data_IF_350671928138
#
_entry.id   IF_350671928138
#
_cell.length_a   1.000
_cell.length_b   1.000
_cell.length_c   1.000
_cell.angle_alpha   90.00
_cell.angle_beta   90.00
_cell.angle_gamma   90.00
#
_symmetry.space_group_name_H-M   'P 1'
#
loop_
_entity.id
_entity.type
_entity.pdbx_description
1 polymer ?
#
# COMPACT_ATOMS: atom_id res chain seq x y z
N UNK A 1 -19.72 9.00 -7.61
CA UNK A 1 -18.85 7.63 -6.46
C UNK A 1 -17.49 8.05 -6.47
N UNK A 2 -16.95 8.57 -4.72
CA UNK A 2 -15.57 8.97 -4.57
C UNK A 2 -14.47 7.53 -4.33
N UNK A 3 -14.80 6.36 -4.86
CA UNK A 3 -14.30 5.46 -5.14
C UNK A 3 -12.44 5.50 -5.09
N UNK A 4 -12.39 6.13 -6.14
CA UNK A 4 -10.64 5.95 -6.02
C UNK A 4 -10.23 6.68 -4.88
N UNK A 5 -10.81 8.04 -4.85
CA UNK A 5 -10.10 8.86 -3.58
C UNK A 5 -10.63 8.13 -1.98
N UNK A 6 -11.77 7.16 -1.62
CA UNK A 6 -11.74 6.39 -1.07
C UNK A 6 -10.28 5.70 -0.61
N UNK A 7 -9.99 5.07 -1.31
CA UNK A 7 -8.53 4.08 -2.01
C UNK A 7 -7.44 4.73 -1.68
N UNK A 8 -7.42 5.70 -2.38
CA UNK A 8 -6.51 6.73 -1.56
C UNK A 8 -5.96 6.79 -0.57
N UNK A 9 -7.47 7.45 0.35
CA UNK A 9 -7.36 7.81 1.90
C UNK A 9 -6.89 6.79 3.10
N UNK A 10 -7.56 5.38 1.97
CA UNK A 10 -6.93 4.02 3.08
C UNK A 10 -5.68 3.65 2.38
N UNK A 11 -5.20 3.96 1.31
CA UNK A 11 -3.46 3.33 1.21
C UNK A 11 -2.82 4.23 1.87
N UNK A 12 -2.95 5.60 1.88
CA UNK A 12 -2.18 6.20 2.76
C UNK A 12 -2.34 6.48 4.46
N UNK A 13 -3.50 5.71 4.94
CA UNK A 13 -3.57 5.45 6.35
C UNK A 13 -3.11 4.27 6.65
N UNK A 14 -2.99 3.26 5.65
CA UNK A 14 -2.38 1.96 6.13
C UNK A 14 -0.81 2.14 6.05
N UNK A 15 -0.11 2.78 4.82
CA UNK A 15 0.74 3.15 5.03
C UNK A 15 1.52 3.83 6.13
N UNK A 16 1.07 4.76 6.68
CA UNK A 16 1.39 5.69 7.90
C UNK A 16 1.35 4.42 8.99
N UNK A 17 0.21 3.97 9.01
CA UNK A 17 0.45 2.45 10.12
C UNK A 17 1.38 1.85 10.13
N UNK A 18 1.63 0.91 8.75
CA UNK A 18 2.88 0.43 8.46
C UNK A 18 4.25 0.90 8.69
N UNK A 19 4.49 2.08 8.51
CA UNK A 19 6.02 3.42 8.95
C UNK A 19 6.21 3.16 10.64
N UNK A 20 5.05 3.76 10.81
CA UNK A 20 4.84 3.87 12.67
C UNK A 20 5.15 1.98 12.95
N UNK A 21 4.41 1.28 12.69
CA UNK A 21 4.56 0.00 13.71
C UNK A 21 6.07 -0.91 13.45
N UNK A 22 6.82 -0.25 11.87
CA UNK A 22 8.00 -0.92 11.64
C UNK A 22 8.78 0.11 11.93
N UNK A 23 8.96 1.01 12.21
CA UNK A 23 10.29 2.27 12.61
C UNK A 23 10.92 2.52 11.26
N UNK A 24 10.19 2.71 10.19
CA UNK A 24 10.64 2.79 8.63
C UNK A 24 10.88 4.92 8.86
N UNK A 25 12.14 4.95 9.51
CA UNK A 25 12.89 6.31 9.09
C UNK A 25 12.92 6.54 8.20
N UNK A 26 12.32 8.13 7.65
CA UNK A 26 12.89 8.71 6.40
C UNK A 26 11.92 8.42 5.54
N UNK A 27 10.61 7.52 5.61
CA UNK A 27 10.03 6.57 4.44
C UNK A 27 8.62 7.75 4.75
N UNK A 28 8.10 7.94 3.44
CA UNK A 28 6.57 8.62 3.65
C UNK A 28 5.44 7.29 2.97
N UNK A 29 4.46 6.98 3.30
CA UNK A 29 3.28 6.73 2.86
C UNK A 29 3.06 7.24 1.10
N UNK A 30 2.19 6.29 0.47
CA UNK A 30 2.63 6.01 -1.10
C UNK A 30 1.48 6.01 -1.56
N UNK A 31 0.90 5.75 -2.55
CA UNK A 31 0.32 4.92 -3.52
C UNK A 31 0.32 4.89 -5.13
N UNK A 32 0.42 3.86 -5.94
CA UNK A 32 0.41 3.74 -7.01
C UNK A 32 -0.94 3.32 -7.56
N UNK A 33 -1.19 4.10 -8.71
CA UNK A 33 -2.40 3.80 -10.12
C UNK A 33 -2.06 3.24 -11.03
N UNK A 34 -2.63 2.61 -12.03
CA UNK A 34 -2.99 2.03 -13.03
C UNK A 34 -4.09 1.23 -12.94
N UNK A 35 -4.59 0.99 -14.93
CA UNK A 35 -5.48 -0.02 -15.06
C UNK A 35 -5.19 -0.84 -15.47
N UNK A 36 -4.13 -1.79 -15.60
CA UNK A 36 -3.28 -3.20 -15.79
C UNK A 36 -2.38 -3.18 -14.82
N UNK A 37 -2.29 -4.38 -14.77
CA UNK A 37 -1.60 -5.36 -13.84
C UNK A 37 -0.05 -4.68 -14.20
N UNK A 38 0.29 -4.96 -15.64
CA UNK A 38 1.71 -4.58 -16.46
C UNK A 38 2.41 -3.25 -15.89
N UNK A 39 1.40 -2.57 -15.66
CA UNK A 39 2.11 -0.85 -15.21
C UNK A 39 3.11 -1.22 -13.83
N UNK A 40 2.31 -1.71 -12.89
CA UNK A 40 3.50 -2.35 -11.61
C UNK A 40 4.31 -2.43 -11.91
N UNK A 41 4.94 -3.19 -12.54
CA UNK A 41 6.30 -3.93 -12.82
C UNK A 41 7.75 -3.36 -12.74
N UNK A 42 7.45 -1.76 -13.02
CA UNK A 42 8.61 -1.00 -13.03
C UNK A 42 8.93 -0.41 -11.36
N UNK A 43 8.69 -1.19 -10.53
CA UNK A 43 8.77 -0.65 -9.21
C UNK A 43 8.20 -1.95 -8.32
N UNK A 44 9.09 -2.82 -7.38
CA UNK A 44 8.61 -3.62 -6.34
C UNK A 44 7.90 -3.14 -5.00
N UNK A 45 6.62 -3.48 -5.13
CA UNK A 45 5.66 -3.03 -4.64
C UNK A 45 6.06 -2.95 -2.54
N UNK A 46 6.17 -2.08 -2.38
CA UNK A 46 6.38 -1.60 -1.15
C UNK A 46 5.61 -2.17 -0.02
N UNK A 47 4.98 -2.45 1.25
CA UNK A 47 4.15 -2.53 2.30
C UNK A 47 3.08 -1.25 3.09
N UNK A 48 4.40 0.03 2.19
CA UNK A 48 3.81 1.49 2.76
C UNK A 48 3.52 1.92 1.58
N UNK A 49 3.12 1.67 0.41
CA UNK A 49 2.47 1.93 -1.03
C UNK A 49 0.92 0.98 -1.31
N UNK A 50 -0.03 1.90 -1.03
CA UNK A 50 -0.94 0.76 -1.50
C UNK A 50 -1.04 0.96 -3.24
N UNK A 51 -1.12 -0.54 -3.72
CA UNK A 51 -1.40 -0.75 -5.06
C UNK A 51 -2.99 -0.74 -5.76
N UNK A 52 -3.62 0.22 -6.73
CA UNK A 52 -5.14 0.50 -6.97
C UNK A 52 -4.79 0.12 -8.34
N UNK A 53 -5.60 -0.67 -8.60
CA UNK A 53 -6.24 -0.86 -10.02
C UNK A 53 -7.46 -0.14 -10.46
N UNK A 54 -7.31 0.72 -10.93
CA UNK A 54 -8.51 1.62 -11.13
C UNK A 54 -8.93 1.55 -12.44
N UNK A 55 -10.28 1.14 -12.69
CA UNK A 55 -11.18 0.46 -14.11
C UNK A 55 -10.54 -0.19 -15.02
N UNK A 56 -9.91 -1.44 -14.77
CA UNK A 56 -9.25 -2.20 -15.32
C UNK A 56 -10.50 -2.85 -16.57
N UNK A 57 -9.94 -3.14 -17.34
CA UNK A 57 -10.55 -4.22 -18.21
C UNK A 57 -10.81 -5.87 -18.07
N UNK A 58 -12.08 -5.28 -17.04
CA UNK A 58 -12.05 -6.93 -16.49
C UNK A 58 -12.33 -8.06 -17.64
N UNK A 59 -12.57 -7.66 -18.88
CA UNK A 59 -12.66 -8.78 -20.09
C UNK A 59 -11.52 -9.67 -20.70
N UNK A 60 -10.17 -8.51 -20.15
CA UNK A 60 -8.81 -8.87 -20.11
C UNK A 60 -8.41 -9.23 -19.42
N UNK A 61 -8.31 -9.45 -17.94
CA UNK A 61 -7.72 -10.01 -16.42
C UNK A 61 -8.21 -11.62 -16.54
N UNK A 62 -8.19 -12.25 -16.83
CA UNK A 62 -8.61 -13.74 -16.11
C UNK A 62 -8.61 -13.80 -14.42
N UNK A 63 -9.11 -14.51 -14.20
CA UNK A 63 -9.51 -15.03 -12.95
C UNK A 63 -8.23 -15.54 -11.78
N UNK A 64 -7.51 -15.91 -12.58
CA UNK A 64 -6.13 -16.60 -11.92
C UNK A 64 -5.18 -14.95 -11.58
N UNK A 65 -5.07 -14.08 -12.14
CA UNK A 65 -4.67 -12.80 -12.47
C UNK A 65 -4.98 -12.07 -10.89
N UNK A 66 -6.41 -11.61 -10.91
CA UNK A 66 -7.35 -10.91 -9.81
C UNK A 66 -7.36 -11.86 -8.66
N UNK A 67 -7.10 -13.09 -8.58
CA UNK A 67 -6.20 -13.88 -7.34
C UNK A 67 -5.08 -13.95 -6.68
N UNK A 68 -4.23 -14.00 -7.80
CA UNK A 68 -3.13 -13.45 -7.15
C UNK A 68 -2.99 -12.14 -6.92
N UNK A 69 -3.32 -10.81 -7.43
CA UNK A 69 -3.42 -9.56 -7.33
C UNK A 69 -4.21 -9.05 -5.72
N UNK A 70 -4.79 -10.04 -5.69
CA UNK A 70 -5.51 -9.96 -4.27
C UNK A 70 -5.19 -10.66 -3.34
N UNK A 71 -4.29 -11.26 -3.11
CA UNK A 71 -3.72 -12.37 -2.05
C UNK A 71 -2.51 -11.86 -1.02
N UNK A 72 -3.38 -11.21 -0.02
CA UNK A 72 -2.90 -10.19 0.59
C UNK A 72 -1.45 -11.03 1.42
N UNK A 73 -1.67 -12.13 1.84
CA UNK A 73 -0.91 -12.64 2.71
C UNK A 73 0.71 -13.25 2.67
N UNK A 74 1.33 -13.21 1.88
CA UNK A 74 2.06 -13.30 1.45
C UNK A 74 2.64 -12.57 0.03
N UNK A 75 4.44 -12.93 0.22
CA UNK A 75 5.20 -11.70 -0.47
C UNK A 75 4.96 -12.40 -2.37
N UNK A 76 4.56 -12.17 -3.06
CA UNK A 76 3.87 -12.48 -4.27
C UNK A 76 4.75 -12.29 -5.80
N UNK A 77 4.05 -12.41 -6.63
CA UNK A 77 4.20 -12.14 -8.00
C UNK A 77 3.05 -12.06 -8.66
N UNK A 78 2.61 -11.59 -9.40
CA UNK A 78 1.19 -11.64 -10.36
C UNK A 78 1.88 -11.72 -11.83
N UNK A 79 1.87 -12.86 -12.30
CA UNK A 79 2.11 -13.24 -14.12
C UNK A 79 1.91 -11.63 -15.10
N UNK A 80 2.93 -11.39 -15.47
CA UNK A 80 2.83 -10.18 -17.39
C UNK A 80 3.52 -10.92 -17.92
N UNK A 81 3.07 -10.55 -19.58
CA UNK A 81 3.36 -10.45 -20.30
C UNK A 81 5.11 -10.69 -20.59
N UNK A 82 5.37 -10.29 -19.75
CA UNK A 82 7.44 -9.77 -19.80
C UNK A 82 7.96 -10.06 -18.61
N UNK A 83 7.80 -9.23 -17.55
CA UNK A 83 7.78 -9.65 -16.10
C UNK A 83 7.10 -9.67 -15.12
N UNK A 84 7.43 -10.32 -14.08
CA UNK A 84 6.28 -10.46 -13.15
C UNK A 84 6.26 -9.42 -12.10
N UNK A 85 5.24 -8.87 -11.87
CA UNK A 85 4.49 -7.70 -10.85
C UNK A 85 5.36 -8.48 -9.53
N UNK A 86 5.83 -7.86 -8.73
CA UNK A 86 6.27 -7.97 -7.23
C UNK A 86 5.46 -7.18 -6.48
N UNK A 87 4.63 -7.84 -5.67
CA UNK A 87 3.85 -7.40 -4.50
C UNK A 87 4.09 -7.56 -3.27
N UNK A 88 4.06 -7.05 -2.51
CA UNK A 88 4.47 -7.15 -0.75
C UNK A 88 3.59 -7.77 0.06
N UNK A 89 3.78 -8.95 0.85
CA UNK A 89 3.38 -8.76 2.11
C UNK A 89 2.36 -7.79 2.70
N UNK A 90 0.97 -8.01 3.26
CA UNK A 90 0.38 -7.50 3.93
C UNK A 90 0.32 -5.61 3.26
N UNK A 91 0.85 -5.37 2.38
CA UNK A 91 0.43 -4.07 1.40
C UNK A 91 -0.76 -4.06 0.90
N UNK A 92 -1.74 -3.09 1.10
CA UNK A 92 -3.05 -2.71 0.58
C UNK A 92 -2.84 -2.95 -1.14
N UNK A 93 -3.90 -3.91 -1.55
CA UNK A 93 -4.02 -4.06 -2.80
C UNK A 93 -5.27 -3.63 -3.04
N UNK A 94 -5.72 -2.80 -4.33
CA UNK A 94 -7.70 -2.87 -4.00
C UNK A 94 -7.83 -2.57 -6.27
N UNK A 95 -8.70 -3.11 -6.18
CA UNK A 95 -9.52 -3.19 -7.67
C UNK A 95 -10.53 -2.43 -7.22
N UNK A 96 -10.70 -1.35 -8.07
CA UNK A 96 -12.17 -0.71 -8.22
C UNK A 96 -12.69 -0.53 -10.12
N UNK A 97 -13.70 -1.14 -9.69
CA UNK A 97 -14.71 -0.98 -11.27
C UNK A 97 -15.69 -0.38 -11.15
N UNK A 98 -16.34 0.25 -12.46
CA UNK A 98 -17.91 1.01 -12.93
C UNK A 98 -18.59 0.06 -13.20
N UNK A 99 -18.27 -1.37 -12.94
CA UNK A 99 -19.65 -2.49 -13.51
C UNK A 99 -21.03 -2.86 -12.90
N UNK A 100 -21.52 -1.79 -11.92
CA UNK A 100 -22.66 -1.74 -10.92
C UNK A 100 -23.94 -1.29 -12.61
N UNK A 101 -24.73 -2.11 -12.30
CA UNK A 101 -25.89 -1.60 -13.35
C UNK A 101 -26.64 -1.73 -12.47
N UNK A 102 -27.26 -0.04 -12.58
CA UNK A 102 -28.32 0.24 -11.99
C UNK A 102 -29.59 -0.75 -11.65
N UNK A 103 -30.30 -1.25 -12.60
CA UNK A 103 -31.44 -2.13 -13.04
C UNK A 103 -30.94 -3.16 -12.12
N UNK A 104 -29.64 -3.36 -11.86
CA UNK A 104 -29.52 -5.06 -10.36
C UNK A 104 -29.77 -4.04 -9.20
N UNK A 105 -29.88 -2.77 -8.71
CA UNK A 105 -30.02 -1.98 -7.65
C UNK A 105 -31.02 -2.52 -7.16
N UNK A 106 -31.09 -2.69 -6.09
CA UNK A 106 -32.07 -3.26 -4.72
C UNK A 106 -33.33 -1.64 -4.53
N UNK A 107 -34.78 -1.90 -4.51
CA UNK A 107 -35.29 -0.76 -4.21
C UNK A 107 -34.75 -0.35 -2.63
N UNK A 108 -35.47 1.01 -2.31
CA UNK A 108 -34.82 1.67 -1.09
C UNK A 108 -35.51 1.14 -0.13
N UNK A 109 -34.75 0.52 1.03
CA UNK A 109 -35.44 0.40 2.05
C UNK A 109 -34.24 0.99 3.27
N UNK A 110 -34.63 1.70 4.16
CA UNK A 110 -33.82 2.08 4.99
C UNK A 110 -33.53 1.03 6.44
N UNK A 111 -34.89 0.01 6.44
CA UNK A 111 -34.87 -1.09 7.51
C UNK A 111 -33.66 -2.10 7.38
N UNK A 112 -33.23 -2.24 6.03
CA UNK A 112 -32.53 -3.71 5.59
C UNK A 112 -31.31 -3.15 6.51
N UNK A 113 -30.66 -4.06 6.88
CA UNK A 113 -29.51 -4.02 7.32
C UNK A 113 -28.61 -5.04 6.64
N UNK A 114 -28.98 -5.87 5.47
CA UNK A 114 -28.50 -6.93 4.99
C UNK A 114 -29.11 -7.50 3.77
N UNK A 115 -28.54 -8.16 2.56
CA UNK A 115 -28.71 -8.10 1.49
C UNK A 115 -28.41 -9.97 1.23
N UNK A 116 -29.73 -10.45 0.66
CA UNK A 116 -29.71 -12.23 -0.12
C UNK A 116 -28.29 -12.27 -0.69
N UNK A 117 -27.94 -13.55 -0.86
CA UNK A 117 -26.86 -14.32 -1.42
C UNK A 117 -27.36 -14.12 -3.12
N UNK A 118 -28.11 -14.02 -3.54
CA UNK A 118 -28.85 -13.90 -4.98
C UNK A 118 -29.07 -12.49 -5.40
N UNK A 119 -29.54 -11.82 -4.50
CA UNK A 119 -29.30 -9.86 -4.60
C UNK A 119 -28.07 -10.01 -4.70
N UNK A 120 -27.23 -10.05 -3.83
CA UNK A 120 -26.12 -9.53 -3.85
C UNK A 120 -24.97 -10.01 -5.04
N UNK A 121 -25.46 -11.27 -6.05
CA UNK A 121 -24.63 -11.60 -7.11
C UNK A 121 -25.21 -11.29 -8.17
N UNK A 122 -26.25 -10.64 -8.20
CA UNK A 122 -26.61 -10.16 -9.40
C UNK A 122 -26.64 -8.46 -9.32
N UNK A 123 -25.72 -7.56 -8.04
CA UNK A 123 -25.20 -6.60 -7.91
C UNK A 123 -23.69 -6.56 -8.80
N UNK A 124 -23.02 -8.18 -8.86
CA UNK A 124 -21.90 -7.96 -9.14
C UNK A 124 -21.44 -8.97 -10.52
N UNK A 125 -22.97 -8.97 -10.90
CA UNK A 125 -22.86 -10.12 -12.83
C UNK A 125 -21.97 -9.46 -13.36
N UNK A 126 -22.33 -8.11 -13.48
CA UNK A 126 -21.14 -7.76 -14.98
C UNK A 126 -20.37 -7.36 -14.28
N UNK A 127 -19.74 -7.37 -13.34
CA UNK A 127 -18.34 -7.39 -12.85
C UNK A 127 -17.71 -8.90 -12.96
N UNK A 128 -18.25 -9.98 -12.76
CA UNK A 128 -17.74 -10.93 -13.01
C UNK A 128 -18.19 -12.37 -14.07
N UNK A 129 -19.12 -11.07 -15.15
CA UNK A 129 -19.61 -12.16 -16.55
C UNK A 129 -18.85 -12.75 -17.23
N UNK A 130 -17.11 -13.13 -17.05
CA UNK A 130 -16.68 -13.89 -17.83
C UNK A 130 -16.24 -14.84 -16.71
N UNK A 131 -16.20 -15.09 -15.55
CA UNK A 131 -15.67 -16.21 -14.21
C UNK A 131 -16.55 -16.83 -14.60
N UNK A 132 -16.00 -18.12 -13.79
CA UNK A 132 -16.72 -19.20 -13.00
C UNK A 132 -17.01 -19.08 -11.91
N UNK A 133 -18.41 -19.55 -11.29
CA UNK A 133 -18.87 -19.18 -10.16
C UNK A 133 -17.77 -19.61 -8.92
N UNK A 134 -16.93 -20.83 -9.19
CA UNK A 134 -16.26 -21.05 -8.19
C UNK A 134 -14.25 -20.27 -8.12
N UNK A 135 -14.20 -19.60 -9.36
CA UNK A 135 -13.60 -18.21 -9.50
C UNK A 135 -13.71 -17.35 -8.63
N UNK A 136 -15.24 -16.90 -8.78
CA UNK A 136 -15.81 -15.46 -8.19
C UNK A 136 -15.85 -15.94 -6.68
N UNK A 137 -16.21 -17.00 -5.92
CA UNK A 137 -16.14 -17.46 -5.30
C UNK A 137 -14.56 -17.54 -4.32
N UNK A 138 -13.64 -17.77 -4.87
CA UNK A 138 -11.92 -17.89 -4.52
C UNK A 138 -11.49 -16.53 -4.60
N UNK A 139 -12.20 -15.75 -5.33
CA UNK A 139 -11.81 -14.52 -5.01
C UNK A 139 -12.27 -13.59 -4.20
N UNK A 140 -13.64 -13.62 -3.97
CA UNK A 140 -14.82 -13.35 -2.65
C UNK A 140 -13.96 -13.72 -1.16
N UNK A 141 -13.22 -14.64 -1.41
CA UNK A 141 -12.35 -15.18 -0.10
C UNK A 141 -11.03 -14.73 0.49
N UNK A 142 -10.55 -13.60 -0.73
CA UNK A 142 -9.15 -12.93 -0.74
C UNK A 142 -9.78 -11.85 -0.63
N UNK A 143 -10.56 -11.08 -0.89
CA UNK A 143 -11.32 -9.00 -0.55
C UNK A 143 -12.03 -8.86 0.19
N UNK A 144 -12.25 -7.78 0.78
CA UNK A 144 -13.70 -7.11 1.16
C UNK A 144 -14.39 -6.41 0.23
N UNK A 145 -15.45 -6.62 -0.23
CA UNK A 145 -15.75 -6.61 -1.13
C UNK A 145 -16.80 -5.12 -0.97
N UNK A 146 -16.87 -4.37 -1.48
CA UNK A 146 -17.55 -2.58 -1.34
C UNK A 146 -18.32 -2.43 -2.61
N UNK A 147 -19.70 -2.48 -2.76
CA UNK A 147 -20.66 -1.94 -3.81
C UNK A 147 -21.17 -0.62 -2.99
N UNK A 148 -21.15 0.63 -4.01
CA UNK A 148 -21.59 1.43 -3.95
C UNK A 148 -22.50 1.41 -4.80
N UNK A 149 -24.03 1.52 -4.23
CA UNK A 149 -25.32 2.10 -4.84
C UNK A 149 -25.19 3.23 -4.87
N UNK A 150 -26.27 3.46 -5.50
CA UNK A 150 -27.11 5.15 -5.39
C UNK A 150 -27.85 5.11 -4.22
N UNK A 151 -28.00 3.98 -3.24
CA UNK A 151 -29.16 3.93 -1.80
C UNK A 151 -28.56 3.22 -0.67
N UNK A 152 -27.48 2.60 -0.45
CA UNK A 152 -26.71 1.66 -0.18
C UNK A 152 -25.14 1.58 -0.10
N UNK A 153 -23.90 1.32 0.76
CA UNK A 153 -22.78 0.88 0.83
C UNK A 153 -23.17 -0.68 1.50
N UNK A 154 -23.02 -1.86 0.41
CA UNK A 154 -22.92 -2.74 0.39
C UNK A 154 -21.04 -3.44 0.55
N UNK A 155 -21.31 -3.88 2.11
CA UNK A 155 -20.38 -4.18 2.11
C UNK A 155 -20.47 -6.41 2.46
N UNK A 156 -19.12 -6.94 1.99
CA UNK A 156 -19.02 -8.74 1.85
C UNK A 156 -17.51 -8.81 2.40
N UNK A 157 -17.66 -9.38 3.92
CA UNK A 157 -15.91 -9.91 4.45
C UNK A 157 -15.68 -10.97 3.35
N UNK A 158 -14.35 -10.69 3.52
CA UNK A 158 -13.65 -12.21 3.25
C UNK A 158 -14.22 -13.65 3.37
N UNK A 159 -15.02 -14.52 2.53
CA UNK A 159 -15.66 -15.61 2.53
C UNK A 159 -15.67 -16.45 1.40
N UNK A 160 -15.45 -18.02 1.28
CA UNK A 160 -15.15 -18.39 -0.03
C UNK A 160 -17.29 -19.10 0.36
N UNK A 161 -17.80 -18.71 1.57
CA UNK A 161 -19.37 -19.23 1.55
C UNK A 161 -20.00 -18.60 0.21
N UNK A 162 -20.53 -19.21 -0.13
CA UNK A 162 -21.79 -18.30 -1.33
C UNK A 162 -22.79 -17.91 -0.43
N UNK A 163 -23.41 -18.46 1.12
CA UNK A 163 -24.53 -17.77 1.74
C UNK A 163 -23.69 -16.68 2.99
N UNK A 164 -22.34 -16.65 2.18
CA UNK A 164 -21.80 -15.13 3.42
C UNK A 164 -22.52 -14.13 3.50
N UNK A 165 -22.46 -13.34 5.00
CA UNK A 165 -23.65 -12.47 5.06
C UNK A 165 -22.93 -11.09 4.08
N UNK A 166 -23.92 -10.23 3.24
CA UNK A 166 -23.69 -8.88 2.37
C UNK A 166 -24.53 -8.17 3.56
N UNK A 167 -23.61 -7.13 3.72
CA UNK A 167 -23.81 -5.92 5.11
C UNK A 167 -24.57 -4.98 4.71
N UNK A 168 -26.00 -4.32 4.48
CA UNK A 168 -25.95 -2.73 3.92
C UNK A 168 -26.10 -1.70 4.76
N UNK A 169 -25.63 -0.68 4.64
CA UNK A 169 -25.50 0.36 5.21
C UNK A 169 -25.76 1.48 4.15
N UNK A 170 -26.48 1.94 5.39
CA UNK A 170 -27.83 3.41 4.71
C UNK A 170 -27.42 4.70 5.63
N UNK A 171 -26.52 4.45 6.31
CA UNK A 171 -26.22 5.85 7.37
C UNK A 171 -25.50 7.08 6.60
N UNK A 172 -26.25 8.24 6.57
CA UNK A 172 -25.87 9.69 6.60
C UNK A 172 -25.16 9.55 4.75
N UNK A 173 -26.25 8.94 4.54
CA UNK A 173 -25.85 9.04 2.57
C UNK A 173 -24.18 8.87 2.87
N UNK A 174 -23.36 7.64 3.37
CA UNK A 174 -22.46 7.12 3.08
C UNK A 174 -22.00 6.84 1.39
N UNK A 175 -22.95 6.33 1.28
CA UNK A 175 -22.84 5.96 -0.38
C UNK A 175 -22.33 7.39 -1.40
N UNK A 176 -23.61 8.40 -1.26
CA UNK A 176 -23.62 9.31 -1.86
C UNK A 176 -22.27 10.37 -1.79
N UNK A 177 -20.89 9.72 -2.41
CA UNK A 177 -19.44 10.60 -2.69
C UNK A 177 -18.76 11.39 -1.31
N UNK A 178 -17.64 11.01 -1.19
CA UNK A 178 -17.03 11.82 0.06
C UNK A 178 -16.48 13.26 -1.17
N UNK A 179 -16.87 14.09 -1.64
CA UNK A 179 -16.57 15.20 -2.54
C UNK A 179 -17.99 15.99 -2.55
N UNK A 180 -19.42 15.97 -1.71
CA UNK A 180 -20.01 16.27 -1.42
C UNK A 180 -19.35 17.57 -1.11
N UNK A 181 -20.58 18.81 -0.81
CA UNK A 181 -19.67 20.31 -0.23
C UNK A 181 -20.11 20.09 1.15
N UNK A 182 -20.12 19.14 2.46
CA UNK A 182 -20.19 18.13 2.95
C UNK A 182 -18.83 18.21 3.51
N UNK A 183 -18.07 16.80 2.53
CA UNK A 183 -17.13 16.28 3.16
C UNK A 183 -15.85 17.18 2.35
N UNK A 184 -16.36 17.47 1.15
CA UNK A 184 -15.14 18.26 0.40
C UNK A 184 -13.77 18.79 0.77
N UNK A 185 -14.11 20.00 2.12
CA UNK A 185 -13.14 20.40 3.18
C UNK A 185 -12.55 19.13 3.67
N UNK A 186 -12.89 17.94 3.83
CA UNK A 186 -11.91 17.02 4.89
C UNK A 186 -10.93 16.28 4.13
N UNK A 187 -11.22 15.86 2.50
CA UNK A 187 -10.66 15.53 1.36
C UNK A 187 -9.31 16.75 1.32
N UNK A 188 -10.04 17.75 1.37
CA UNK A 188 -8.72 18.99 1.04
C UNK A 188 -7.83 19.34 1.60
N UNK A 189 -8.27 19.00 3.13
CA UNK A 189 -7.15 18.95 4.02
C UNK A 189 -6.63 17.26 3.78
N UNK A 190 -7.10 16.78 4.34
CA UNK A 190 -6.09 15.25 3.28
C UNK A 190 -5.22 15.65 2.76
N UNK A 191 -5.50 16.02 1.34
CA UNK A 191 -4.80 16.24 0.53
C UNK A 191 -3.44 17.05 0.64
N UNK A 192 -4.16 18.10 1.26
CA UNK A 192 -3.17 19.27 1.58
C UNK A 192 -2.08 18.95 2.90
N UNK A 193 -2.49 18.15 3.55
CA UNK A 193 -1.30 17.83 4.81
C UNK A 193 -0.58 16.59 4.12
N UNK A 194 -0.47 15.93 3.44
CA UNK A 194 0.22 15.07 2.10
C UNK A 194 0.82 16.45 1.40
N UNK A 195 0.43 17.27 0.93
CA UNK A 195 1.17 18.31 0.37
C UNK A 195 1.98 19.22 1.44
N UNK A 196 1.44 19.64 2.50
CA UNK A 196 2.78 19.92 3.50
C UNK A 196 4.02 18.95 3.81
N UNK A 197 3.85 17.65 4.12
CA UNK A 197 5.12 17.08 4.06
C UNK A 197 5.55 16.65 3.21
N UNK A 198 5.52 16.86 1.70
CA UNK A 198 6.16 17.58 0.31
C UNK A 198 6.62 18.13 -0.08
N UNK A 199 6.33 19.84 0.77
CA UNK A 199 7.12 20.89 0.80
C UNK A 199 8.04 21.10 1.68
N UNK A 200 7.40 20.28 2.92
CA UNK A 200 8.32 20.61 3.81
C UNK A 200 10.28 19.72 3.96
N UNK A 201 9.71 18.48 3.03
CA UNK A 201 10.57 17.91 2.50
C UNK A 201 11.23 18.28 1.44
N UNK A 202 10.83 19.24 0.50
CA UNK A 202 11.67 19.83 -0.79
C UNK A 202 12.26 21.13 0.26
N UNK A 203 12.17 22.07 1.13
CA UNK A 203 12.57 23.27 1.67
C UNK A 203 13.74 22.05 2.41
N UNK A 204 13.94 20.78 2.78
CA UNK A 204 15.03 20.53 3.30
C UNK A 204 15.64 19.51 2.89
N UNK A 205 15.49 19.28 1.32
CA UNK A 205 16.23 19.26 0.75
C UNK A 205 16.58 20.19 -0.27
N UNK A 206 16.26 21.08 -0.53
CA UNK A 206 17.08 22.64 -1.43
C UNK A 206 17.46 23.14 -0.31
N UNK A 207 17.66 23.21 1.15
CA UNK A 207 19.13 23.48 1.98
C UNK A 207 20.08 22.73 2.10
N UNK A 208 20.22 21.46 1.54
CA UNK A 208 21.72 21.08 1.34
C UNK A 208 21.98 20.71 0.01
N UNK A 209 22.55 21.80 -0.07
CA UNK A 209 23.79 21.43 -1.35
C UNK A 209 24.42 22.87 -1.93
N UNK A 210 24.99 23.77 -1.44
CA UNK A 210 25.64 24.72 -1.76
C UNK A 210 26.73 25.70 -1.06
N UNK A 211 28.15 25.11 -0.11
CA UNK A 211 28.94 25.21 0.15
C UNK A 211 30.14 24.78 -0.24
N UNK A 212 30.56 24.77 -1.59
CA UNK A 212 32.19 24.51 -1.98
C UNK A 212 32.94 25.39 -1.26
N UNK A 213 33.67 24.62 -0.39
CA UNK A 213 34.90 25.39 -0.10
C UNK A 213 35.46 26.46 -0.64
N UNK A 214 36.00 27.21 -0.47
CA UNK A 214 37.64 27.40 -1.41
C UNK A 214 38.77 27.86 0.12
N UNK A 215 40.05 27.50 0.36
CA UNK A 215 40.94 27.75 1.21
C UNK A 215 41.23 29.87 0.44
N UNK A 216 41.62 30.54 1.47
CA UNK A 216 43.06 29.72 2.11
C UNK A 216 43.14 31.65 2.90
N UNK A 217 44.36 31.71 3.51
CA UNK A 217 44.85 32.77 4.56
C UNK A 217 45.00 32.95 5.99
N UNK A 218 45.98 33.27 7.02
CA UNK A 218 46.11 33.39 8.20
C UNK A 218 45.79 34.64 9.03
N UNK A 219 45.57 34.23 9.78
CA UNK A 219 46.72 35.09 11.27
C UNK A 219 46.67 34.31 12.81
N UNK A 220 47.91 34.31 13.10
CA UNK A 220 48.49 34.14 14.55
C UNK A 220 47.74 33.70 15.55
N UNK A 221 47.66 32.63 16.22
CA UNK A 221 48.79 33.33 17.83
C UNK A 221 48.98 31.62 18.17
N UNK A 222 50.25 31.22 18.68
CA UNK A 222 50.91 29.90 19.32
C UNK A 222 51.62 30.96 20.42
N UNK A 223 51.84 29.93 21.48
CA UNK A 223 51.73 28.82 21.97
C UNK A 223 51.58 28.32 23.38
N UNK A 224 51.16 27.34 23.82
CA UNK A 224 51.50 26.76 25.69
C UNK A 224 52.09 24.99 25.17
N UNK A 225 53.68 24.92 25.63
CA UNK A 225 54.27 24.14 25.23
C UNK A 225 54.61 23.26 26.97
N UNK A 226 53.98 22.10 26.53
CA UNK A 226 55.04 20.95 27.68
C UNK A 226 54.45 19.72 26.99
N UNK A 227 55.73 19.03 26.63
CA UNK A 227 56.73 18.53 27.41
C UNK A 227 56.41 16.67 27.34
N UNK A 228 56.34 15.81 26.36
CA UNK A 228 56.86 14.14 26.13
C UNK A 228 57.75 13.81 27.13
N UNK A 229 58.07 12.84 27.73
CA UNK A 229 58.93 11.71 27.26
C UNK A 229 57.61 10.72 26.76
N UNK A 230 58.16 9.40 25.76
CA UNK A 230 59.01 8.22 25.21
C UNK A 230 58.80 7.14 25.97
N UNK A 231 58.76 6.65 24.96
CA UNK A 231 59.11 4.97 24.76
C UNK A 231 59.96 4.02 25.72
N UNK A 232 59.34 3.30 25.72
CA UNK A 232 59.50 1.36 25.41
C UNK A 232 58.77 0.30 25.35
N UNK A 233 59.27 -0.38 24.46
CA UNK A 233 58.69 -2.10 23.97
C UNK A 233 60.04 -2.59 23.71
N UNK A 234 60.51 -3.99 23.80
CA UNK A 234 59.51 -4.62 23.86
C UNK A 234 60.28 -6.08 25.09
N UNK A 235 59.97 -6.99 25.46
CA UNK A 235 59.53 -8.29 26.26
C UNK A 235 59.14 -9.62 25.43
N UNK A 236 59.26 -10.52 25.16
CA UNK A 236 58.75 -11.31 24.99
C UNK A 236 59.15 -12.63 25.87
N UNK A 237 58.32 -13.59 25.79
CA UNK A 237 57.87 -14.90 26.01
C UNK A 237 57.48 -15.77 25.85
N UNK A 238 57.88 -17.13 25.18
CA UNK A 238 57.35 -18.35 24.21
C UNK A 238 56.70 -18.96 25.16
N UNK A 239 55.57 -19.65 24.73
CA UNK A 239 55.12 -21.18 24.89
C UNK A 239 53.65 -21.03 25.12
N UNK A 240 53.09 -21.46 23.49
CA UNK A 240 52.20 -22.64 23.29
C UNK A 240 51.73 -22.87 22.12
N UNK A 241 52.59 -23.45 20.81
CA UNK A 241 52.71 -24.24 19.75
C UNK A 241 53.28 -26.16 19.94
N UNK A 242 51.81 -26.56 20.61
CA UNK A 242 52.15 -27.84 21.03
C UNK A 242 51.03 -28.51 21.09
N UNK A 243 50.07 -28.27 19.93
CA UNK A 243 48.76 -29.57 19.72
C UNK A 243 48.28 -29.06 18.33
N UNK A 244 49.68 -30.48 17.04
CA UNK A 244 48.80 -30.21 15.83
C UNK A 244 49.63 -31.97 14.95
N UNK A 245 48.86 -33.01 15.19
CA UNK A 245 49.31 -33.81 14.73
C UNK A 245 49.74 -35.28 15.57
N UNK A 246 48.66 -36.31 15.31
CA UNK A 246 49.05 -37.54 15.04
C UNK A 246 48.55 -38.79 15.38
N UNK A 247 47.88 -39.60 14.34
CA UNK A 247 47.19 -40.97 14.16
C UNK A 247 45.47 -40.79 14.43
N UNK A 248 45.18 -41.17 13.28
CA UNK A 248 45.03 -42.24 12.25
C UNK A 248 43.69 -42.07 11.35
#
# INVERSE_FOLDING_TARGET
VGKTPFLIVLSLALGRYHIQRLNLDGVTPAWRRAKGIDNFRRKTGQIHEGLILDDPSMDRLDAADVKSWLTAEEDQNCSTRYTDVKLARNGLRALSANDLDEEDELPHDRRRTSITPTEFFALVKKFFTSYKEVDVLAILKRCVALIFGKHALYLRLPSQDHNALVHCIHEDDLHVDLFTERDKSYYAKYKARHLRHFYLLRETLDKKDFATTPRTMATTLMPHRVEHPSRATPEEDPDEEAARGMHE
#
